data_IF_681260971647
#
_entry.id   IF_681260971647
#
_cell.length_a   1.000
_cell.length_b   1.000
_cell.length_c   1.000
_cell.angle_alpha   90.00
_cell.angle_beta   90.00
_cell.angle_gamma   90.00
#
_symmetry.space_group_name_H-M   'P 1'
#
loop_
_entity.id
_entity.type
_entity.pdbx_description
1 polymer ?
#
# COMPACT_ATOMS: atom_id res chain seq x y z
N UNK A 1 51.87 -30.08 5.10
CA UNK A 1 50.84 -29.65 4.65
C UNK A 1 50.83 -28.22 4.58
N UNK A 2 51.47 -27.47 3.54
CA UNK A 2 50.60 -26.13 3.35
C UNK A 2 49.79 -25.86 2.90
N UNK A 3 48.49 -25.68 3.97
CA UNK A 3 47.29 -24.80 3.43
C UNK A 3 47.83 -23.71 2.61
N UNK A 4 47.37 -23.57 0.95
CA UNK A 4 48.05 -22.56 0.34
C UNK A 4 46.50 -21.31 0.56
N UNK A 5 47.05 -20.39 0.80
CA UNK A 5 46.06 -19.06 1.45
C UNK A 5 45.37 -18.89 0.10
N UNK A 6 45.28 -19.38 -1.19
CA UNK A 6 44.75 -18.82 -2.50
C UNK A 6 43.27 -19.97 -1.56
N UNK A 7 43.04 -21.03 -1.20
CA UNK A 7 42.03 -21.75 -0.79
C UNK A 7 41.39 -20.87 0.17
N UNK A 8 41.80 -20.37 1.32
CA UNK A 8 40.76 -19.66 2.58
C UNK A 8 40.21 -18.31 1.98
N UNK A 9 41.50 -17.68 0.92
CA UNK A 9 40.55 -16.18 0.85
C UNK A 9 39.41 -16.67 -0.03
N UNK A 10 39.38 -17.58 -1.16
CA UNK A 10 38.54 -17.88 -2.22
C UNK A 10 37.13 -18.26 -0.82
N UNK A 11 37.26 -19.32 0.01
CA UNK A 11 36.60 -19.84 0.89
C UNK A 11 35.79 -18.90 1.67
N UNK A 12 36.68 -17.61 2.17
CA UNK A 12 35.72 -16.87 3.03
C UNK A 12 35.12 -15.59 1.93
N UNK A 13 35.68 -15.42 0.66
CA UNK A 13 34.86 -14.48 0.12
C UNK A 13 33.14 -15.37 -0.93
N UNK A 14 33.20 -16.66 -0.69
CA UNK A 14 32.34 -17.07 -0.83
C UNK A 14 31.42 -17.49 0.20
N UNK A 15 31.82 -17.15 1.07
CA UNK A 15 30.88 -16.82 2.60
C UNK A 15 30.15 -15.56 3.00
N UNK A 16 31.26 -14.29 2.71
CA UNK A 16 30.41 -13.34 2.41
C UNK A 16 29.55 -13.02 1.54
N UNK A 17 29.66 -13.54 0.24
CA UNK A 17 28.46 -13.29 -0.65
C UNK A 17 27.09 -14.05 -0.43
N UNK A 18 27.12 -14.55 0.65
CA UNK A 18 25.89 -15.52 0.45
C UNK A 18 25.02 -14.93 1.95
N UNK A 19 25.53 -13.77 2.76
CA UNK A 19 24.52 -13.37 3.40
C UNK A 19 23.70 -12.11 3.45
N UNK A 20 23.99 -11.26 1.93
CA UNK A 20 22.97 -10.17 1.21
C UNK A 20 21.88 -11.65 0.77
N UNK A 21 20.95 -11.63 1.00
CA UNK A 21 19.99 -12.16 0.68
C UNK A 21 18.85 -10.23 0.59
N UNK A 22 18.36 -10.28 -0.78
CA UNK A 22 18.04 -8.57 -1.08
C UNK A 22 16.21 -9.08 -0.33
N UNK A 23 15.81 -7.95 0.25
CA UNK A 23 14.46 -8.52 0.58
C UNK A 23 13.75 -8.35 -0.51
N UNK A 24 13.14 -9.58 -1.22
CA UNK A 24 12.04 -9.36 -2.55
C UNK A 24 10.95 -8.54 -1.61
N UNK A 25 10.64 -7.34 -1.68
CA UNK A 25 9.53 -6.89 -1.46
C UNK A 25 8.82 -6.90 -2.67
N UNK A 26 7.85 -8.30 -2.77
CA UNK A 26 6.93 -8.62 -3.92
C UNK A 26 5.81 -8.09 -3.79
N UNK A 27 5.31 -8.24 -2.60
CA UNK A 27 4.02 -7.37 -2.32
C UNK A 27 3.68 -6.31 -2.24
N UNK A 28 2.73 -5.47 -2.42
CA UNK A 28 2.26 -4.12 -1.90
C UNK A 28 1.36 -4.23 -0.63
N UNK A 29 2.46 -3.36 -0.06
CA UNK A 29 2.16 -2.83 1.09
C UNK A 29 2.03 -1.54 1.07
N UNK A 30 0.43 -0.89 2.49
CA UNK A 30 0.22 0.55 2.37
C UNK A 30 1.12 1.24 3.05
N UNK A 31 1.94 1.78 2.78
CA UNK A 31 3.10 2.96 3.20
C UNK A 31 2.80 4.28 4.19
N UNK A 32 1.60 4.66 2.85
CA UNK A 32 0.85 6.07 3.53
C UNK A 32 -0.79 6.27 2.84
N UNK A 33 -1.22 6.79 3.92
CA UNK A 33 -2.85 7.33 3.21
C UNK A 33 -3.36 8.79 3.50
N UNK A 34 -4.38 9.01 2.83
CA UNK A 34 -4.81 10.79 2.86
C UNK A 34 -5.93 10.39 2.75
N UNK A 35 -7.05 10.79 3.85
CA UNK A 35 -6.51 10.93 5.40
C UNK A 35 -5.79 9.97 5.55
N UNK A 36 -5.10 10.25 7.21
CA UNK A 36 -4.43 8.97 7.52
C UNK A 36 -5.21 8.45 8.73
N UNK A 37 -4.38 7.30 8.75
CA UNK A 37 -5.38 6.26 9.75
C UNK A 37 -5.48 7.35 11.17
N UNK A 38 -6.77 6.99 11.76
CA UNK A 38 -7.19 7.54 13.36
C UNK A 38 -7.28 9.30 12.64
N UNK A 39 -6.73 10.13 11.71
CA UNK A 39 -6.92 11.06 11.48
C UNK A 39 -8.26 12.01 11.56
N UNK A 40 -9.06 13.03 12.05
CA UNK A 40 -9.68 13.78 12.34
C UNK A 40 -9.73 15.11 11.36
N UNK A 41 -10.48 14.71 10.39
CA UNK A 41 -10.02 16.12 9.03
C UNK A 41 -11.25 16.88 9.11
N UNK A 42 -11.23 18.38 9.36
CA UNK A 42 -12.33 19.53 9.54
C UNK A 42 -13.13 19.63 8.39
N UNK A 43 -12.51 18.94 6.98
CA UNK A 43 -13.53 18.88 5.86
C UNK A 43 -13.27 17.94 5.49
N UNK A 44 -14.37 17.15 4.75
CA UNK A 44 -14.66 16.23 3.91
C UNK A 44 -13.80 15.66 2.72
N UNK A 45 -12.71 15.40 2.48
CA UNK A 45 -11.68 14.37 1.78
C UNK A 45 -13.00 14.18 -0.11
N UNK A 46 -12.31 15.34 -1.23
CA UNK A 46 -13.09 14.55 -2.44
C UNK A 46 -12.58 13.51 -3.36
N UNK A 47 -11.72 12.86 -2.55
CA UNK A 47 -10.58 11.55 -2.85
C UNK A 47 -10.00 10.80 -1.47
N UNK A 48 -10.17 9.50 -1.86
CA UNK A 48 -8.93 8.85 -0.37
C UNK A 48 -7.85 8.89 -1.51
N UNK A 49 -6.58 8.93 -0.81
CA UNK A 49 -5.18 8.15 -1.48
C UNK A 49 -4.24 7.70 -0.51
N UNK A 50 -4.21 6.47 -1.29
CA UNK A 50 -3.40 5.49 -0.80
C UNK A 50 -2.33 5.01 -1.82
N UNK A 51 -0.52 5.04 -0.50
CA UNK A 51 0.26 5.06 -1.34
C UNK A 51 0.94 3.48 -1.19
N UNK A 52 1.58 3.42 -2.32
CA UNK A 52 1.92 1.55 -1.77
C UNK A 52 3.41 1.59 -2.04
N UNK A 53 4.05 0.41 -1.33
CA UNK A 53 5.24 -0.63 -1.50
C UNK A 53 5.64 -0.08 -3.33
N UNK A 54 4.79 -1.00 -3.91
CA UNK A 54 5.04 -1.29 -5.12
C UNK A 54 3.90 -1.01 -5.96
N UNK A 55 3.85 -1.15 -7.19
CA UNK A 55 2.67 -0.25 -8.67
C UNK A 55 1.71 -1.08 -8.41
N UNK A 56 0.42 -0.54 -8.60
CA UNK A 56 -0.74 -1.18 -8.39
C UNK A 56 -1.33 -1.31 -10.17
N UNK A 57 -2.02 -2.79 -9.86
CA UNK A 57 -2.87 -2.35 -11.19
C UNK A 57 -4.49 -2.57 -10.71
N UNK A 58 -4.58 -1.34 -11.10
CA UNK A 58 -6.00 -0.45 -10.76
C UNK A 58 -7.71 -1.39 -10.98
N UNK A 59 -7.52 -1.94 -12.36
CA UNK A 59 -8.57 -3.11 -12.97
C UNK A 59 -9.02 -4.06 -12.21
N UNK A 60 -7.69 -4.88 -11.49
CA UNK A 60 -7.68 -5.81 -10.17
C UNK A 60 -8.08 -5.28 -8.48
N UNK A 61 -7.76 -4.16 -8.34
CA UNK A 61 -7.85 -2.91 -7.08
C UNK A 61 -9.07 -2.86 -6.78
N UNK A 62 -9.31 -2.53 -5.70
CA UNK A 62 -10.60 -2.09 -5.09
C UNK A 62 -10.29 -1.27 -3.95
N UNK A 63 -11.14 -0.33 -3.40
CA UNK A 63 -11.53 0.17 -1.86
C UNK A 63 -12.87 0.32 -1.32
N UNK A 64 -13.62 -0.25 -0.62
CA UNK A 64 -15.02 0.47 -0.09
C UNK A 64 -14.57 1.16 1.05
N UNK A 65 -15.78 2.05 1.06
CA UNK A 65 -15.50 3.04 2.31
C UNK A 65 -17.30 2.83 3.39
N UNK A 66 -16.82 2.93 4.60
CA UNK A 66 -17.83 2.67 5.23
C UNK A 66 -18.58 3.50 6.05
N UNK A 67 -19.32 4.22 5.98
CA UNK A 67 -19.63 5.04 7.29
C UNK A 67 -20.07 4.33 8.44
N UNK A 68 -20.57 5.53 9.76
CA UNK A 68 -21.54 4.90 10.85
C UNK A 68 -22.80 4.54 10.53
N UNK A 69 -23.52 3.72 10.77
CA UNK A 69 -24.14 2.63 10.71
C UNK A 69 -24.32 2.02 9.26
N UNK A 70 -23.07 1.21 9.00
CA UNK A 70 -22.67 0.54 8.23
C UNK A 70 -23.15 1.07 6.51
N UNK A 71 -23.43 2.26 6.68
CA UNK A 71 -23.69 3.18 5.20
C UNK A 71 -22.65 2.80 4.11
N UNK A 72 -22.72 2.06 3.22
CA UNK A 72 -21.75 2.14 2.18
C UNK A 72 -21.36 3.45 1.12
N UNK A 73 -20.53 4.30 1.54
CA UNK A 73 -20.39 5.60 0.64
C UNK A 73 -20.45 5.01 -0.82
N UNK A 74 -20.96 6.20 -1.61
CA UNK A 74 -20.42 5.77 -2.97
C UNK A 74 -19.00 6.48 -3.23
N UNK A 75 -18.49 5.58 -4.06
CA UNK A 75 -17.01 6.03 -4.82
C UNK A 75 -16.82 5.96 -6.27
N UNK A 76 -16.23 6.72 -6.57
CA UNK A 76 -15.79 6.58 -8.28
C UNK A 76 -15.03 5.67 -8.94
N UNK A 77 -15.14 5.41 -9.73
CA UNK A 77 -13.88 4.04 -10.08
C UNK A 77 -12.40 4.54 -10.11
N UNK A 78 -11.50 3.52 -9.20
CA UNK A 78 -10.26 3.72 -8.19
C UNK A 78 -9.64 4.44 -9.78
N UNK A 79 -8.50 4.92 -9.78
CA UNK A 79 -7.14 5.10 -10.57
C UNK A 79 -6.10 4.55 -10.01
N UNK A 80 -5.13 5.26 -10.88
CA UNK A 80 -3.27 4.93 -10.73
C UNK A 80 -3.60 6.14 -11.02
N UNK A 81 -2.39 6.95 -9.92
CA UNK A 81 -1.94 8.54 -10.64
C UNK A 81 -0.57 7.87 -11.57
N UNK A 82 -0.89 8.82 -12.66
CA UNK A 82 -0.53 9.04 -13.87
C UNK A 82 1.58 9.14 -13.51
N UNK A 83 2.16 9.89 -12.57
CA UNK A 83 3.08 10.30 -12.32
C UNK A 83 4.02 9.03 -11.51
N UNK A 84 3.00 9.12 -10.88
CA UNK A 84 3.43 7.38 -9.19
C UNK A 84 2.46 6.55 -9.48
N UNK A 85 3.06 5.03 -9.87
CA UNK A 85 2.51 4.09 -10.00
C UNK A 85 2.38 3.61 -8.84
N UNK A 86 2.97 3.88 -7.77
CA UNK A 86 2.40 3.52 -6.43
C UNK A 86 0.96 4.08 -5.64
N UNK A 87 0.60 5.17 -6.32
CA UNK A 87 -0.33 5.79 -5.94
C UNK A 87 -1.42 5.27 -6.53
N UNK A 88 -2.85 4.97 -5.63
CA UNK A 88 -3.82 4.83 -5.81
C UNK A 88 -5.08 5.84 -5.82
N UNK A 89 -6.04 6.65 -6.07
CA UNK A 89 -6.51 7.35 -5.59
C UNK A 89 -8.25 6.82 -5.77
N UNK A 90 -9.28 7.56 -5.18
CA UNK A 90 -10.39 6.50 -4.56
C UNK A 90 -11.16 7.89 -4.64
N UNK A 91 -11.84 8.54 -5.91
CA UNK A 91 -12.90 9.26 -5.95
C UNK A 91 -13.89 9.33 -4.94
N UNK A 92 -14.52 10.12 -4.09
CA UNK A 92 -16.03 10.53 -3.18
C UNK A 92 -16.97 10.91 -3.97
N UNK A 93 -17.65 9.88 -4.63
CA UNK A 93 -19.08 10.62 -5.42
C UNK A 93 -19.32 11.47 -4.94
N UNK A 94 -19.99 11.60 -3.46
CA UNK A 94 -20.99 12.17 -2.62
C UNK A 94 -19.89 13.01 -1.44
N UNK A 95 -20.16 14.30 -0.91
CA UNK A 95 -19.94 14.49 0.27
C UNK A 95 -19.80 13.61 1.65
N UNK A 96 -19.16 13.73 2.35
CA UNK A 96 -18.40 12.59 3.73
C UNK A 96 -19.57 14.15 4.38
N UNK A 97 -20.59 13.54 5.64
CA UNK A 97 -20.94 13.81 6.59
C UNK A 97 -20.16 13.97 7.84
N UNK A 98 -20.20 14.18 8.91
CA UNK A 98 -19.86 14.05 9.99
C UNK A 98 -19.77 12.60 10.56
N UNK A 99 -18.71 12.44 10.44
CA UNK A 99 -18.44 10.82 11.50
C UNK A 99 -17.34 9.96 10.89
N UNK A 100 -17.67 8.94 11.27
CA UNK A 100 -16.21 7.66 11.45
C UNK A 100 -16.45 7.02 10.10
N UNK A 101 -15.38 6.72 9.24
CA UNK A 101 -15.36 5.97 7.85
C UNK A 101 -14.58 4.80 8.53
N UNK A 102 -14.97 3.35 8.30
CA UNK A 102 -13.67 2.69 7.88
C UNK A 102 -13.75 2.52 6.55
N UNK A 103 -12.24 2.89 6.10
CA UNK A 103 -11.40 2.21 4.44
C UNK A 103 -11.13 0.92 4.71
N UNK A 104 -11.38 0.01 3.71
CA UNK A 104 -11.29 -1.64 3.29
C UNK A 104 -10.61 -1.58 1.83
N UNK A 105 -9.39 -1.92 1.85
CA UNK A 105 -9.21 -2.16 0.62
C UNK A 105 -8.00 -3.45 0.35
N UNK A 106 -8.19 -3.70 -1.36
CA UNK A 106 -7.69 -4.78 -1.50
C UNK A 106 -7.06 -4.24 -3.02
N UNK A 107 -5.33 -4.80 -3.29
CA UNK A 107 -4.94 -4.30 -4.44
C UNK A 107 -4.01 -5.22 -5.10
N UNK A 108 -3.95 -5.40 -6.34
CA UNK A 108 -2.98 -6.56 -7.14
C UNK A 108 -2.06 -5.41 -7.46
N UNK A 109 -0.84 -5.74 -7.00
CA UNK A 109 0.59 -5.44 -7.39
C UNK A 109 1.04 -5.58 -9.35
N UNK A 110 1.54 -5.09 -9.72
CA UNK A 110 2.40 -5.28 -11.09
C UNK A 110 2.96 -6.80 -10.91
N UNK A 111 3.21 -7.39 -10.05
CA UNK A 111 3.84 -8.51 -9.69
C UNK A 111 2.95 -9.46 -9.87
N UNK A 112 1.65 -9.19 -9.36
CA UNK A 112 0.56 -10.02 -9.99
C UNK A 112 0.01 -10.46 -8.36
N UNK A 113 0.19 -9.86 -6.86
CA UNK A 113 -0.25 -10.58 -6.01
C UNK A 113 -1.22 -9.55 -5.48
N UNK A 114 -2.55 -10.63 -4.51
CA UNK A 114 -3.72 -9.59 -3.91
C UNK A 114 -3.20 -9.31 -2.27
N UNK A 115 -2.57 -8.02 -1.90
CA UNK A 115 -2.76 -7.95 -0.67
C UNK A 115 -4.03 -6.96 -0.25
N UNK A 116 -4.32 -6.89 0.91
CA UNK A 116 -5.40 -6.27 1.45
C UNK A 116 -5.19 -5.37 3.11
N UNK A 117 -6.24 -5.05 3.19
CA UNK A 117 -5.92 -3.98 4.84
C UNK A 117 -6.89 -3.19 4.78
N UNK A 118 -7.16 -2.52 6.23
CA UNK A 118 -8.52 -1.35 6.63
C UNK A 118 -7.49 -0.53 7.87
N UNK A 119 -8.23 1.02 7.28
CA UNK A 119 -7.81 1.53 8.63
C UNK A 119 -9.21 2.54 8.39
N UNK A 120 -9.35 3.59 9.80
CA UNK A 120 -10.40 4.15 9.59
C UNK A 120 -9.87 5.69 10.02
N UNK A 121 -10.87 6.64 9.25
CA UNK A 121 -11.05 8.25 9.75
C UNK A 121 -11.99 8.67 9.93
N UNK A 122 -11.38 9.80 10.53
CA UNK A 122 -13.26 10.69 10.89
C UNK A 122 -13.39 12.27 10.64
N UNK A 123 -14.20 12.66 10.07
CA UNK A 123 -14.83 13.72 9.33
C UNK A 123 -15.65 14.60 10.62
N UNK A 124 -15.22 15.76 10.91
CA UNK A 124 -15.64 16.75 12.01
C UNK A 124 -16.87 18.04 10.92
#
# INVERSE_FOLDING_TARGET
>A
MVFSSTRAVCALTFLIASVVTPSVLAHAHLKQQTPAADAVVATAPQALTLHFSEGIEPAFSGVTVTGEQQQTVKTGAVKRDEKDKTQLIVPLDQTLATGTYLVEWHVVSVDGHKTKGSYRFSVK
#
